data_IF_053878199617
#
_entry.id   IF_053878199617
#
_cell.length_a   1.000
_cell.length_b   1.000
_cell.length_c   1.000
_cell.angle_alpha   90.00
_cell.angle_beta   90.00
_cell.angle_gamma   90.00
#
_symmetry.space_group_name_H-M   'P 1'
#
loop_
_entity.id
_entity.type
_entity.pdbx_description
1 polymer ?
#
# COMPACT_ATOMS: atom_id res chain seq x y z
N UNK A 1 -13.25 -0.56 16.96
CA UNK A 1 -12.43 -1.64 17.64
C UNK A 1 -12.68 -3.03 17.16
N UNK A 2 -13.71 -3.56 16.91
CA UNK A 2 -14.99 -4.59 16.32
C UNK A 2 -13.56 -5.21 15.39
N UNK A 3 -13.28 -4.65 14.39
CA UNK A 3 -12.49 -4.91 13.14
C UNK A 3 -10.97 -5.60 13.47
N UNK A 4 -10.76 -4.67 14.37
CA UNK A 4 -9.38 -4.96 15.32
C UNK A 4 -9.24 -6.34 15.66
N UNK A 5 -10.16 -6.13 16.59
CA UNK A 5 -10.37 -7.57 17.69
C UNK A 5 -10.83 -8.50 17.29
N UNK A 6 -11.81 -8.74 15.26
CA UNK A 6 -11.75 -10.20 14.94
C UNK A 6 -10.32 -10.28 14.66
N UNK A 7 -9.70 -9.25 13.69
CA UNK A 7 -8.33 -9.49 13.33
C UNK A 7 -7.38 -10.31 14.01
N UNK A 8 -7.23 -10.04 15.33
CA UNK A 8 -6.35 -10.63 16.45
C UNK A 8 -6.54 -11.83 16.61
N UNK A 9 -7.79 -11.96 16.89
CA UNK A 9 -8.13 -13.12 17.21
C UNK A 9 -8.15 -14.25 15.96
N UNK A 10 -8.57 -14.18 15.03
CA UNK A 10 -8.19 -14.84 13.86
C UNK A 10 -6.92 -15.49 13.57
N UNK A 11 -5.95 -14.01 13.74
CA UNK A 11 -4.42 -14.39 13.73
C UNK A 11 -4.02 -15.45 14.86
N UNK A 12 -4.57 -15.25 16.15
CA UNK A 12 -4.03 -16.09 17.02
C UNK A 12 -4.17 -17.37 17.01
N UNK A 13 -5.66 -17.69 16.60
CA UNK A 13 -5.87 -19.15 16.37
C UNK A 13 -5.74 -20.38 14.89
N UNK A 14 -4.43 -19.38 14.28
CA UNK A 14 -3.71 -20.16 13.62
C UNK A 14 -4.64 -19.98 12.59
N UNK A 15 -5.99 -19.61 11.78
CA UNK A 15 -6.69 -19.70 10.72
C UNK A 15 -6.28 -18.61 9.85
N UNK A 16 -4.92 -18.14 9.79
CA UNK A 16 -4.19 -16.77 9.46
C UNK A 16 -3.89 -16.75 8.27
N UNK A 17 -5.92 -15.52 7.59
CA UNK A 17 -5.44 -14.92 6.83
C UNK A 17 -4.01 -14.75 6.36
N UNK A 18 -3.28 -15.28 5.34
CA UNK A 18 -1.34 -15.01 4.55
C UNK A 18 -1.37 -13.06 5.24
N UNK A 19 -0.61 -12.79 6.17
CA UNK A 19 -0.76 -11.95 6.99
C UNK A 19 0.59 -10.64 5.82
N UNK A 20 1.18 -11.67 4.98
CA UNK A 20 1.82 -10.67 4.27
C UNK A 20 0.61 -10.38 2.92
N UNK A 21 -0.16 -10.87 2.90
CA UNK A 21 -1.20 -10.84 1.22
C UNK A 21 -2.13 -9.41 2.33
N UNK A 22 -2.35 -9.56 3.92
CA UNK A 22 -2.91 -8.40 4.56
C UNK A 22 -2.35 -7.06 4.48
N UNK A 23 -0.83 -7.43 4.84
CA UNK A 23 -0.03 -6.17 5.02
C UNK A 23 0.29 -5.51 3.51
N UNK A 24 0.26 -6.49 2.58
CA UNK A 24 0.65 -5.89 1.28
C UNK A 24 -0.71 -5.45 0.33
N UNK A 25 -2.04 -5.75 0.81
CA UNK A 25 -3.28 -4.54 0.56
C UNK A 25 -3.36 -3.74 1.55
N UNK A 26 -2.50 -3.91 2.54
CA UNK A 26 -3.04 -2.28 3.27
C UNK A 26 -1.76 -0.98 2.65
N UNK A 27 -0.42 -1.38 2.58
CA UNK A 27 0.02 -0.72 1.53
C UNK A 27 0.06 0.04 0.45
N UNK A 28 -0.82 -0.71 -0.56
CA UNK A 28 -1.30 -0.32 -1.93
C UNK A 28 -2.31 0.58 -1.62
N UNK A 29 -3.50 0.08 -0.71
CA UNK A 29 -4.41 0.98 0.06
C UNK A 29 -3.79 2.51 0.08
N UNK A 30 -3.13 2.46 1.35
CA UNK A 30 -2.30 4.02 1.64
C UNK A 30 -1.69 4.31 0.63
N UNK A 31 -0.72 4.02 -0.87
CA UNK A 31 0.09 4.29 -1.26
C UNK A 31 -1.11 5.05 -2.55
N UNK A 32 -2.13 4.05 -3.02
CA UNK A 32 -3.23 4.64 -3.62
C UNK A 32 -4.06 6.13 -3.18
N UNK A 33 -4.40 6.07 -1.74
CA UNK A 33 -4.94 7.33 -1.21
C UNK A 33 -3.86 8.65 -1.69
N UNK A 34 -2.66 8.06 -0.99
CA UNK A 34 -1.30 9.36 -1.44
C UNK A 34 -1.19 9.95 -2.66
N UNK A 35 -0.75 9.00 -3.43
CA UNK A 35 -0.93 9.13 -4.80
C UNK A 35 -1.74 9.86 -5.34
N UNK A 36 -3.26 9.94 -5.46
CA UNK A 36 -4.71 10.80 -5.75
C UNK A 36 -4.30 11.85 -4.91
N UNK A 37 -3.85 11.83 -3.66
CA UNK A 37 -3.89 13.20 -3.11
C UNK A 37 -2.62 14.20 -4.04
N UNK A 38 -1.19 13.55 -4.13
CA UNK A 38 -0.21 14.47 -4.86
C UNK A 38 -0.45 14.78 -6.37
N UNK A 39 -1.18 13.97 -7.05
CA UNK A 39 -1.54 13.60 -8.27
C UNK A 39 -2.54 14.78 -7.92
N UNK A 40 -3.84 15.22 -7.36
CA UNK A 40 -4.71 16.26 -7.02
C UNK A 40 -3.80 17.78 -6.68
N UNK A 41 -2.97 17.92 -6.07
CA UNK A 41 -1.90 18.14 -5.09
C UNK A 41 -0.73 19.32 -6.35
N UNK A 42 -0.52 18.38 -7.49
CA UNK A 42 -0.15 18.36 -9.05
C UNK A 42 1.56 18.81 -7.99
N UNK A 43 1.97 17.67 -7.37
CA UNK A 43 2.94 17.14 -6.58
C UNK A 43 3.58 15.96 -6.45
N UNK A 44 3.53 15.37 -8.14
CA UNK A 44 4.32 14.31 -8.10
C UNK A 44 5.54 13.73 -7.33
N UNK A 45 6.32 14.86 -8.05
CA UNK A 45 7.57 14.42 -7.34
C UNK A 45 7.90 14.36 -6.09
N UNK A 46 6.99 15.00 -5.49
CA UNK A 46 7.24 14.50 -3.77
C UNK A 46 6.77 13.15 -3.56
N UNK A 47 5.49 12.71 -3.80
CA UNK A 47 5.43 11.54 -4.34
C UNK A 47 6.07 10.50 -4.38
N UNK A 48 6.97 10.94 -5.43
CA UNK A 48 7.85 9.64 -5.95
C UNK A 48 8.99 9.40 -4.96
N UNK A 49 9.68 10.83 -4.44
CA UNK A 49 10.99 10.89 -3.12
C UNK A 49 10.56 9.64 -2.14
N UNK A 50 9.01 10.22 -1.41
CA UNK A 50 8.29 9.47 -0.08
C UNK A 50 8.37 7.93 -0.59
N UNK A 51 7.23 7.39 -1.82
CA UNK A 51 6.69 6.00 -1.89
C UNK A 51 7.88 5.45 -3.57
N UNK A 52 8.40 5.69 -4.02
CA UNK A 52 8.91 5.79 -5.40
C UNK A 52 10.85 5.17 -4.87
N UNK A 53 11.17 4.55 -3.78
CA UNK A 53 12.50 4.69 -3.45
C UNK A 53 13.02 3.30 -4.09
N UNK A 54 13.75 3.50 -5.35
CA UNK A 54 14.29 2.15 -5.35
C UNK A 54 13.08 1.46 -6.64
N UNK A 55 12.05 1.68 -6.28
CA UNK A 55 10.79 1.08 -6.95
C UNK A 55 10.28 -0.10 -5.87
N UNK A 56 10.88 -0.01 -4.99
CA UNK A 56 10.35 -0.81 -4.11
C UNK A 56 9.45 -1.09 -3.58
N UNK A 57 8.12 -0.44 -3.64
CA UNK A 57 6.63 -0.25 -3.39
C UNK A 57 5.80 0.02 -4.78
N UNK A 58 6.36 1.07 -5.31
CA UNK A 58 5.63 1.69 -6.85
C UNK A 58 6.46 2.76 -6.81
N UNK A 59 5.99 2.65 -8.40
CA UNK A 59 6.53 3.54 -9.56
C UNK A 59 5.92 4.44 -10.01
N UNK A 60 6.21 5.66 -10.55
CA UNK A 60 5.15 6.46 -11.63
C UNK A 60 5.76 6.87 -13.09
N UNK A 61 4.81 6.44 -13.86
CA UNK A 61 5.47 6.43 -15.61
C UNK A 61 4.35 6.81 -15.76
N UNK A 62 4.56 8.15 -16.80
CA UNK A 62 3.52 9.24 -17.37
C UNK A 62 2.08 9.53 -16.61
N UNK A 63 2.73 9.33 -15.54
CA UNK A 63 1.55 10.11 -14.71
C UNK A 63 0.43 8.70 -14.08
N UNK A 64 0.69 7.86 -14.51
CA UNK A 64 0.72 6.63 -13.61
C UNK A 64 0.78 5.62 -12.15
N UNK A 65 0.35 5.33 -12.05
CA UNK A 65 1.19 4.65 -10.92
C UNK A 65 1.36 3.08 -10.90
N UNK A 66 2.33 2.61 -10.85
CA UNK A 66 2.56 1.27 -11.10
C UNK A 66 2.91 0.43 -10.01
N UNK A 67 2.16 -0.74 -9.28
CA UNK A 67 2.78 -1.38 -7.96
C UNK A 67 4.24 -2.42 -8.44
N UNK A 68 4.78 -2.90 -7.60
CA UNK A 68 5.95 -3.52 -7.48
C UNK A 68 5.48 -5.58 -8.09
N UNK A 69 6.18 -6.50 -8.72
CA UNK A 69 5.89 -7.35 -8.79
C UNK A 69 5.56 -8.23 -7.16
N UNK A 70 6.10 -7.73 -6.22
CA UNK A 70 6.16 -8.12 -4.65
C UNK A 70 5.30 -8.07 -3.99
N UNK A 71 4.56 -6.70 -4.52
CA UNK A 71 3.39 -6.35 -4.00
C UNK A 71 1.79 -6.53 -4.15
N UNK A 72 1.91 -7.00 -5.74
CA UNK A 72 0.87 -7.97 -6.26
C UNK A 72 -0.33 -8.90 -4.83
#
# INVERSE_FOLDING_TARGET
MAIYLSRKTMVERGDAQDTVAVVRGMIKARVMVEFRYYKAMRTLEVFKSVWGYRGAVCSVEEGELLFAEGIG
#
